data_IF_126063595431
#
_entry.id   IF_126063595431
#
_cell.length_a   1.000
_cell.length_b   1.000
_cell.length_c   1.000
_cell.angle_alpha   90.00
_cell.angle_beta   90.00
_cell.angle_gamma   90.00
#
_symmetry.space_group_name_H-M   'P 1'
#
loop_
_entity.id
_entity.type
_entity.pdbx_description
1 polymer ?
#
# COMPACT_ATOMS: atom_id res chain seq x y z
N UNK A 1 -3.61 -3.50 7.85
CA UNK A 1 -4.28 -2.76 8.39
C UNK A 1 -4.22 -0.98 7.76
N UNK A 2 -2.63 -0.97 7.25
CA UNK A 2 -2.75 0.49 6.71
C UNK A 2 -3.71 0.79 5.44
N UNK A 3 -4.34 -0.41 4.50
CA UNK A 3 -5.19 0.01 3.41
C UNK A 3 -5.70 1.28 3.65
N UNK A 4 -5.89 2.22 2.90
CA UNK A 4 -6.86 3.44 3.29
C UNK A 4 -6.79 3.91 4.57
N UNK A 5 -5.96 3.44 5.45
CA UNK A 5 -6.27 4.09 7.20
C UNK A 5 -4.69 5.13 7.13
N UNK A 6 -4.97 5.71 7.90
CA UNK A 6 -3.37 6.56 8.38
C UNK A 6 -2.74 6.12 8.96
N UNK A 7 -1.50 6.00 9.28
CA UNK A 7 -0.49 5.32 10.20
C UNK A 7 -0.85 5.61 11.43
N UNK A 8 -1.06 7.10 12.30
CA UNK A 8 -1.26 7.21 13.21
C UNK A 8 -2.19 6.56 13.89
N UNK A 9 -3.71 6.26 13.52
CA UNK A 9 -4.88 5.88 13.38
C UNK A 9 -4.71 4.53 13.44
N UNK A 10 -3.95 3.27 12.96
CA UNK A 10 -3.66 2.35 13.13
C UNK A 10 -2.63 1.43 14.10
N UNK A 11 -1.50 2.54 14.25
CA UNK A 11 -0.43 2.11 15.55
C UNK A 11 -1.28 1.50 17.17
N UNK A 12 -2.04 2.22 17.53
CA UNK A 12 -3.05 1.41 18.89
C UNK A 12 -3.88 0.20 18.31
N UNK A 13 -4.25 0.23 17.27
CA UNK A 13 -4.63 -1.25 16.51
C UNK A 13 -3.99 -1.95 16.42
N UNK A 14 -3.18 -1.78 15.93
CA UNK A 14 -1.66 -2.41 15.39
C UNK A 14 -1.18 -3.49 17.14
N UNK A 15 -0.90 -2.55 18.15
CA UNK A 15 -0.09 -2.77 19.07
C UNK A 15 -1.24 -3.62 19.71
N UNK A 16 -2.64 -3.51 19.91
CA UNK A 16 -3.37 -4.32 20.79
C UNK A 16 -3.48 -5.49 19.96
N UNK A 17 -3.59 -5.28 18.99
CA UNK A 17 -4.13 -7.01 17.79
C UNK A 17 -3.02 -7.90 17.93
N UNK A 18 -1.84 -7.10 17.93
CA UNK A 18 -0.14 -8.37 17.94
C UNK A 18 -0.33 -8.45 19.09
N UNK A 19 -0.92 -7.65 20.34
CA UNK A 19 -0.86 -8.26 22.14
C UNK A 19 -1.31 -9.51 22.18
N UNK A 20 -2.95 -9.28 21.35
CA UNK A 20 -3.79 -10.33 21.68
C UNK A 20 -3.90 -11.49 20.71
N UNK A 21 -3.33 -11.53 19.24
CA UNK A 21 -2.99 -12.50 18.09
C UNK A 21 -1.85 -12.20 17.47
N UNK A 22 -0.50 -12.85 18.29
CA UNK A 22 0.33 -12.71 18.43
C UNK A 22 1.42 -13.26 16.96
N UNK A 23 0.42 -14.46 16.29
CA UNK A 23 1.37 -14.84 15.77
C UNK A 23 -0.50 -15.57 14.60
N UNK A 24 0.19 -15.92 13.40
CA UNK A 24 -0.62 -16.18 12.33
C UNK A 24 -1.52 -17.68 12.74
N UNK A 25 -1.10 -18.58 13.59
CA UNK A 25 -1.67 -19.59 13.94
C UNK A 25 -2.63 -19.26 15.18
N UNK A 26 -2.06 -18.26 15.80
CA UNK A 26 -3.67 -17.43 16.85
C UNK A 26 -4.57 -16.92 15.90
N UNK A 27 -4.15 -16.26 14.78
CA UNK A 27 -5.42 -15.76 13.82
C UNK A 27 -6.08 -16.89 13.53
N UNK A 28 -5.45 -17.53 12.60
CA UNK A 28 -6.51 -18.46 12.07
C UNK A 28 -7.16 -19.17 12.91
N UNK A 29 -6.81 -19.64 14.35
CA UNK A 29 -7.45 -20.30 15.46
C UNK A 29 -9.18 -19.49 16.23
N UNK A 30 -8.47 -18.45 16.11
CA UNK A 30 -9.62 -17.13 16.38
C UNK A 30 -10.93 -17.18 15.63
N UNK A 31 -12.01 -16.66 16.68
CA UNK A 31 -13.58 -16.70 16.16
C UNK A 31 -13.51 -15.79 15.26
N UNK A 32 -13.97 -15.19 14.01
CA UNK A 32 -14.29 -13.94 13.74
C UNK A 32 -15.04 -12.77 14.32
N UNK A 33 -15.37 -13.01 14.72
CA UNK A 33 -16.24 -12.42 16.48
C UNK A 33 -15.09 -11.68 16.85
N UNK A 34 -13.67 -12.19 17.55
CA UNK A 34 -13.06 -11.98 18.20
C UNK A 34 -12.05 -10.99 17.52
N UNK A 35 -11.81 -11.04 16.15
CA UNK A 35 -11.37 -10.44 14.88
C UNK A 35 -11.62 -9.18 14.33
N UNK A 36 -13.10 -8.99 14.60
CA UNK A 36 -13.92 -7.98 14.16
C UNK A 36 -14.02 -7.32 15.19
N UNK A 37 -13.82 -7.74 16.71
CA UNK A 37 -13.88 -6.82 18.18
C UNK A 37 -12.48 -6.09 18.40
N UNK A 38 -11.45 -6.99 17.70
CA UNK A 38 -10.31 -5.60 17.71
C UNK A 38 -9.83 -4.81 16.77
N UNK A 39 -10.81 -4.83 15.60
CA UNK A 39 -10.68 -4.16 15.00
C UNK A 39 -11.98 -3.14 14.36
N UNK A 40 -13.21 -3.64 15.76
CA UNK A 40 -13.78 -2.02 16.15
C UNK A 40 -13.17 -0.63 16.01
N UNK A 41 -13.92 0.16 15.55
CA UNK A 41 -13.30 1.40 15.48
C UNK A 41 -12.56 1.88 13.80
N UNK A 42 -11.74 0.71 13.60
CA UNK A 42 -10.79 1.21 12.57
C UNK A 42 -11.64 0.98 11.23
N UNK A 43 -12.66 0.90 10.83
CA UNK A 43 -13.43 0.83 9.29
C UNK A 43 -12.70 -0.06 8.30
N UNK A 44 -13.80 0.13 6.99
CA UNK A 44 -13.29 -0.87 6.32
C UNK A 44 -13.04 -3.06 6.66
N UNK A 45 -14.19 -2.89 7.35
CA UNK A 45 -14.14 -4.33 8.44
C UNK A 45 -13.81 -5.85 7.41
N UNK A 46 -14.01 -5.53 6.03
CA UNK A 46 -13.60 -6.48 4.83
C UNK A 46 -12.21 -7.06 4.80
N UNK A 47 -11.28 -6.10 5.22
CA UNK A 47 -10.03 -6.40 5.50
C UNK A 47 -9.74 -7.23 6.50
N UNK A 48 -10.27 -6.73 7.90
CA UNK A 48 -10.45 -7.93 9.03
C UNK A 48 -10.60 -9.62 8.54
N UNK A 49 -11.89 -9.36 7.70
CA UNK A 49 -12.49 -10.76 7.43
C UNK A 49 -11.61 -11.44 6.31
N UNK A 50 -11.26 -10.56 5.46
CA UNK A 50 -9.96 -11.07 4.49
C UNK A 50 -8.54 -11.67 5.01
N UNK A 51 -8.19 -10.59 6.25
CA UNK A 51 -6.71 -11.15 6.76
C UNK A 51 -6.99 -12.48 7.81
N UNK A 52 -8.23 -12.97 8.37
CA UNK A 52 -8.58 -13.90 9.21
C UNK A 52 -8.91 -15.07 8.20
N UNK A 53 -9.36 -14.59 6.92
CA UNK A 53 -9.67 -16.17 5.87
C UNK A 53 -8.28 -16.50 5.37
N UNK A 54 -7.35 -15.63 4.94
CA UNK A 54 -6.17 -15.88 4.89
C UNK A 54 -5.35 -16.56 5.26
N UNK A 55 -5.18 -16.03 6.76
CA UNK A 55 -4.58 -16.79 8.21
C UNK A 55 -4.78 -18.28 7.97
N UNK A 56 -6.40 -18.70 7.92
CA UNK A 56 -6.71 -20.38 7.70
C UNK A 56 -6.15 -20.58 6.58
N UNK A 57 -6.33 -20.54 5.25
CA UNK A 57 -6.04 -20.72 4.35
C UNK A 57 -4.29 -21.21 4.30
N UNK A 58 -3.25 -20.04 4.75
CA UNK A 58 -2.27 -19.95 4.76
C UNK A 58 -1.57 -21.09 5.88
N UNK A 59 -1.99 -21.64 6.98
CA UNK A 59 -2.35 -22.57 7.90
C UNK A 59 -2.46 -23.66 7.21
N UNK A 60 -3.52 -24.13 6.40
CA UNK A 60 -4.09 -25.10 5.58
C UNK A 60 -3.03 -25.69 4.84
N UNK A 61 -3.26 -25.07 3.31
CA UNK A 61 -2.28 -25.14 2.04
C UNK A 61 -1.12 -24.98 2.22
N UNK A 62 -1.02 -23.99 3.09
CA UNK A 62 0.84 -23.51 2.50
C UNK A 62 1.95 -23.74 3.92
N UNK A 63 0.98 -24.57 5.04
CA UNK A 63 2.27 -24.92 6.84
C UNK A 63 2.54 -23.73 7.02
N UNK A 64 1.74 -22.60 7.02
CA UNK A 64 1.86 -21.34 7.85
C UNK A 64 2.87 -20.14 6.84
N UNK A 65 3.46 -20.40 5.52
CA UNK A 65 4.24 -19.70 4.95
C UNK A 65 3.47 -18.78 3.56
N UNK A 66 4.06 -17.64 3.84
CA UNK A 66 3.32 -16.81 2.55
C UNK A 66 3.79 -17.44 1.10
N UNK A 67 2.80 -17.59 0.32
CA UNK A 67 3.56 -18.07 -1.23
C UNK A 67 4.50 -16.87 -1.51
N UNK A 68 5.94 -17.50 -2.74
CA UNK A 68 6.54 -16.88 -3.03
C UNK A 68 6.17 -16.88 -4.50
N UNK A 69 4.73 -16.59 -4.68
CA UNK A 69 4.38 -16.86 -6.19
C UNK A 69 3.38 -15.94 -6.54
N UNK A 70 3.53 -14.57 -7.03
CA UNK A 70 2.10 -13.69 -7.61
C UNK A 70 0.73 -13.91 -7.94
N UNK A 71 1.08 -14.91 -8.59
CA UNK A 71 -0.24 -15.71 -8.83
C UNK A 71 -0.89 -16.63 -7.53
N UNK A 72 0.03 -17.15 -7.05
CA UNK A 72 -0.63 -17.79 -5.61
C UNK A 72 -1.22 -16.89 -4.21
N UNK A 73 -0.26 -15.73 -4.23
CA UNK A 73 -0.47 -14.53 -4.03
C UNK A 73 -1.70 -14.00 -3.99
N UNK A 74 -2.48 -14.26 -4.91
CA UNK A 74 -3.55 -13.51 -5.50
C UNK A 74 -4.75 -14.51 -5.83
N UNK A 75 -4.43 -15.17 -5.32
CA UNK A 75 -5.99 -16.48 -4.71
C UNK A 75 -5.87 -16.18 -3.37
N UNK A 76 -5.16 -15.50 -2.15
CA UNK A 76 -5.74 -15.47 -1.43
C UNK A 76 -6.68 -13.79 -1.34
N UNK A 77 -7.67 -14.05 -0.18
CA UNK A 77 -8.18 -12.99 0.18
C UNK A 77 -7.90 -11.87 0.52
N UNK A 78 -8.40 -10.62 -0.20
CA UNK A 78 -7.81 -9.52 0.03
C UNK A 78 -6.49 -8.94 -0.48
N UNK A 79 -5.67 -9.52 -1.19
CA UNK A 79 -4.59 -9.35 -2.05
C UNK A 79 -4.68 -9.40 -3.33
N UNK A 80 -4.90 -7.99 -3.76
CA UNK A 80 -4.67 -7.58 -4.88
C UNK A 80 -3.11 -7.06 -5.54
N UNK A 81 -3.14 -6.95 -7.02
CA UNK A 81 -1.85 -7.13 -7.74
C UNK A 81 -1.11 -5.97 -6.74
N UNK A 82 -1.20 -5.17 -6.21
CA UNK A 82 -0.44 -3.68 -5.43
C UNK A 82 0.17 -4.89 -4.05
N UNK A 83 -0.47 -5.65 -3.13
CA UNK A 83 -0.52 -6.39 -2.14
C UNK A 83 0.65 -7.22 -2.34
N UNK A 84 0.41 -8.49 -2.90
CA UNK A 84 1.19 -9.15 -4.02
C UNK A 84 2.82 -8.70 -4.31
N UNK A 85 2.80 -7.77 -4.68
CA UNK A 85 4.14 -6.88 -5.11
C UNK A 85 4.81 -6.30 -4.10
N UNK A 86 4.12 -5.96 -2.92
CA UNK A 86 4.87 -5.41 -1.72
C UNK A 86 5.01 -6.35 -0.64
N UNK A 87 4.27 -7.74 -0.86
CA UNK A 87 4.66 -9.37 -0.29
C UNK A 87 6.53 -9.26 -0.61
N UNK A 88 6.07 -9.62 -2.26
CA UNK A 88 7.54 -10.64 -2.75
C UNK A 88 8.59 -9.37 -2.30
N UNK A 89 8.38 -8.67 -3.11
CA UNK A 89 9.27 -7.28 -2.84
C UNK A 89 10.45 -7.11 -1.28
N UNK A 90 9.31 -7.10 -0.35
CA UNK A 90 9.94 -7.08 0.99
C UNK A 90 9.86 -8.62 1.72
N UNK A 91 9.43 -9.63 1.89
CA UNK A 91 9.78 -11.07 2.21
C UNK A 91 10.25 -11.44 1.95
N UNK A 92 10.74 -11.50 0.38
CA UNK A 92 11.56 -12.29 -0.78
C UNK A 92 12.88 -11.54 -1.62
N UNK A 93 12.41 -10.25 -1.36
CA UNK A 93 13.39 -9.52 -2.11
C UNK A 93 13.27 -9.44 -3.53
N UNK A 94 12.26 -10.11 -4.12
CA UNK A 94 11.84 -10.24 -5.43
C UNK A 94 11.89 -8.54 -6.11
N UNK A 95 12.60 -8.09 -7.21
CA UNK A 95 12.56 -7.15 -8.06
C UNK A 95 11.09 -6.82 -8.35
N UNK A 96 10.35 -6.21 -7.46
CA UNK A 96 8.81 -5.55 -7.94
C UNK A 96 8.27 -4.46 -7.47
N UNK A 97 7.89 -3.90 -8.30
CA UNK A 97 7.50 -2.28 -7.62
C UNK A 97 6.19 -2.41 -7.44
N UNK A 98 6.00 -2.01 -6.07
CA UNK A 98 4.36 -1.47 -5.87
C UNK A 98 3.82 -0.39 -6.46
N UNK A 99 3.00 -0.22 -7.54
CA UNK A 99 2.58 0.90 -7.96
C UNK A 99 1.31 1.83 -6.93
N UNK A 100 1.34 2.30 -5.64
CA UNK A 100 0.36 3.14 -5.08
C UNK A 100 0.13 4.53 -5.68
N UNK A 101 -0.16 4.95 -5.61
CA UNK A 101 -0.20 7.18 -5.90
C UNK A 101 1.02 8.15 -5.33
N UNK A 102 1.58 7.36 -4.86
CA UNK A 102 2.91 7.81 -4.30
C UNK A 102 4.05 7.46 -5.06
N UNK A 103 4.34 6.17 -5.46
CA UNK A 103 5.03 5.15 -6.18
C UNK A 103 5.02 5.76 -7.94
N UNK A 104 3.86 5.96 -8.04
CA UNK A 104 3.57 6.47 -9.51
C UNK A 104 4.04 7.75 -9.60
N UNK A 105 3.95 8.40 -8.47
CA UNK A 105 4.06 10.06 -8.88
C UNK A 105 5.12 10.71 -8.65
N UNK A 106 6.22 9.70 -7.69
CA UNK A 106 7.61 9.77 -7.92
C UNK A 106 8.11 9.35 -8.95
N UNK A 107 7.34 8.24 -9.85
CA UNK A 107 8.33 7.80 -10.78
C UNK A 107 8.45 8.67 -11.93
N UNK A 108 6.77 9.22 -12.31
CA UNK A 108 6.63 9.83 -13.42
C UNK A 108 7.13 10.82 -13.43
N UNK A 109 7.70 11.99 -12.07
CA UNK A 109 8.11 13.30 -11.78
C UNK A 109 9.44 13.25 -11.88
N UNK A 110 10.21 11.97 -11.62
CA UNK A 110 11.85 11.27 -11.87
C UNK A 110 12.45 11.51 -13.36
N UNK A 111 10.99 10.63 -13.98
CA UNK A 111 11.90 10.38 -15.28
C UNK A 111 10.42 10.99 -16.20
N UNK A 112 9.96 11.53 -16.46
CA UNK A 112 8.80 12.24 -16.99
C UNK A 112 8.09 10.96 -18.02
N UNK A 113 8.02 9.76 -17.43
CA UNK A 113 7.19 8.30 -18.42
C UNK A 113 6.28 7.93 -17.75
N UNK A 114 5.60 7.04 -17.89
CA UNK A 114 4.47 6.08 -17.28
C UNK A 114 5.65 5.13 -16.13
N UNK A 115 4.99 5.53 -14.90
CA UNK A 115 5.56 4.65 -13.94
C UNK A 115 5.86 3.32 -14.55
N UNK A 116 4.62 2.64 -15.00
CA UNK A 116 5.17 1.08 -15.47
C UNK A 116 5.93 0.89 -16.39
N UNK A 117 6.66 1.99 -17.11
CA UNK A 117 7.60 1.51 -18.20
C UNK A 117 8.66 1.12 -17.45
N UNK A 118 9.18 1.96 -15.93
CA UNK A 118 10.34 1.74 -15.05
C UNK A 118 10.77 0.61 -14.43
N UNK A 119 10.00 -0.36 -14.65
CA UNK A 119 9.62 -1.59 -13.74
C UNK A 119 11.18 -2.02 -13.98
N UNK A 120 11.40 -2.08 -15.15
CA UNK A 120 12.67 -3.36 -15.13
C UNK A 120 14.02 -1.94 -14.86
N UNK A 121 13.69 -0.96 -14.65
CA UNK A 121 15.14 -0.51 -14.15
C UNK A 121 15.70 -0.36 -12.63
N UNK A 122 14.30 -1.12 -12.13
CA UNK A 122 14.35 -0.84 -10.75
C UNK A 122 14.75 -2.72 -10.29
N UNK A 123 15.88 -3.15 -10.34
CA UNK A 123 16.63 -4.05 -10.17
C UNK A 123 17.67 -4.37 -9.54
N UNK A 124 17.56 -4.11 -8.16
CA UNK A 124 18.73 -4.09 -7.31
C UNK A 124 19.58 -5.34 -6.11
N UNK A 125 20.01 -5.42 -5.19
CA UNK A 125 20.24 -6.23 -4.48
C UNK A 125 19.40 -6.41 -3.11
N UNK A 126 18.62 -4.85 -2.66
CA UNK A 126 17.93 -4.51 -2.10
C UNK A 126 16.75 -3.53 -2.25
N UNK A 127 15.70 -5.03 -2.94
CA UNK A 127 14.79 -5.13 -3.83
C UNK A 127 13.43 -4.44 -2.78
N UNK A 128 13.14 -4.82 -1.38
CA UNK A 128 12.29 -4.31 -0.56
C UNK A 128 12.97 -3.16 0.06
N UNK A 129 14.21 -3.11 0.53
CA UNK A 129 14.18 -1.55 0.86
C UNK A 129 13.69 -0.14 -0.23
N UNK A 130 14.08 -1.01 -1.38
CA UNK A 130 13.67 -0.01 -2.68
C UNK A 130 12.19 0.57 -2.70
N UNK A 131 11.58 -0.75 -2.46
CA UNK A 131 10.16 -0.50 -2.25
C UNK A 131 9.62 0.15 -1.42
N UNK A 132 10.13 0.09 -0.13
CA UNK A 132 9.69 1.03 1.17
C UNK A 132 10.43 2.58 0.72
N UNK A 133 11.47 2.61 0.29
CA UNK A 133 12.17 4.24 0.04
C UNK A 133 11.14 4.76 -0.75
N UNK A 134 10.65 3.96 -2.00
CA UNK A 134 9.76 4.97 -2.42
C UNK A 134 8.34 5.15 -2.42
N UNK A 135 7.99 4.41 -1.21
CA UNK A 135 6.45 4.30 -0.87
C UNK A 135 6.54 5.95 0.21
N UNK A 136 7.83 5.91 1.14
CA UNK A 136 7.69 6.57 1.93
C UNK A 136 8.51 7.90 1.17
N UNK A 137 9.70 8.19 0.43
CA UNK A 137 9.80 9.00 -0.50
C UNK A 137 8.81 10.32 -0.66
N UNK A 138 7.87 9.23 -1.35
CA UNK A 138 6.27 10.02 -2.24
C UNK A 138 5.69 10.52 -1.02
N UNK A 139 5.97 9.32 0.76
CA UNK A 139 4.68 10.33 1.39
C UNK A 139 5.42 11.55 1.76
N UNK A 140 6.68 11.65 2.29
CA UNK A 140 7.24 12.53 2.88
C UNK A 140 8.00 13.98 2.09
N UNK A 141 8.69 13.78 0.74
CA UNK A 141 9.69 14.62 0.33
C UNK A 141 8.43 15.01 -0.99
N UNK A 142 8.35 14.06 -2.33
CA UNK A 142 7.82 14.26 -3.10
C UNK A 142 5.99 13.79 -2.76
N UNK A 143 5.85 15.33 -1.86
CA UNK A 143 4.39 15.15 -1.94
C UNK A 143 3.25 15.40 -3.40
N UNK A 144 2.21 15.52 -3.00
CA UNK A 144 1.29 16.01 -4.14
C UNK A 144 1.11 17.15 -4.38
N UNK A 145 1.20 18.38 -3.75
CA UNK A 145 1.55 19.39 -3.49
C UNK A 145 2.15 19.89 -3.09
N UNK A 146 2.82 20.72 -2.92
CA UNK A 146 4.23 21.71 -2.58
C UNK A 146 5.63 20.43 -1.85
N UNK A 147 5.49 19.73 -3.30
CA UNK A 147 6.95 18.64 -3.14
C UNK A 147 8.35 19.25 -2.48
N UNK A 148 8.62 18.61 -1.15
CA UNK A 148 9.76 19.75 -0.63
C UNK A 148 10.88 19.55 -1.72
N UNK A 149 10.96 19.92 -3.00
CA UNK A 149 12.61 19.39 -3.54
C UNK A 149 13.66 20.23 -3.17
N UNK A 150 13.87 21.55 -2.08
CA UNK A 150 14.84 21.95 -2.06
C UNK A 150 15.57 20.90 -1.22
N UNK A 151 14.97 20.01 -0.15
CA UNK A 151 15.24 18.77 0.60
C UNK A 151 15.86 17.70 0.05
N UNK A 152 15.48 17.22 -1.35
CA UNK A 152 15.26 16.02 -2.26
C UNK A 152 17.33 16.47 -2.68
N UNK A 153 17.31 14.73 -2.38
CA UNK A 153 18.81 14.53 -2.43
C UNK A 153 19.00 14.00 -4.07
N UNK A 154 17.90 13.56 -5.04
CA UNK A 154 17.50 13.16 -6.22
C UNK A 154 17.43 14.36 -7.01
N UNK A 155 16.98 15.51 -6.76
CA UNK A 155 16.55 17.05 -7.55
C UNK A 155 17.66 17.00 -8.57
N UNK A 156 18.53 16.86 -8.30
CA UNK A 156 19.54 16.94 -9.88
C UNK A 156 19.34 15.73 -11.37
N UNK A 157 18.51 14.88 -11.34
CA UNK A 157 18.09 14.07 -11.87
C UNK A 157 16.77 13.84 -12.10
N UNK A 158 16.06 14.80 -11.39
CA UNK A 158 14.50 14.56 -11.36
C UNK A 158 13.49 15.54 -12.64
N UNK A 159 13.57 15.09 -13.48
CA UNK A 159 12.95 15.53 -14.79
C UNK A 159 11.74 16.73 -14.31
N UNK A 160 10.91 16.40 -13.43
CA UNK A 160 9.86 17.64 -13.12
C UNK A 160 10.96 18.39 -12.68
N UNK A 161 11.90 18.75 -11.36
CA UNK A 161 12.73 19.43 -10.99
C UNK A 161 13.12 20.47 -12.46
N UNK A 162 13.95 19.84 -13.10
CA UNK A 162 14.34 20.71 -14.44
C UNK A 162 13.77 21.49 -14.97
N UNK A 163 12.18 20.89 -15.09
CA UNK A 163 11.36 21.56 -16.09
C UNK A 163 10.37 22.48 -15.26
N UNK A 164 10.32 22.66 -14.10
CA UNK A 164 9.87 23.68 -13.27
C UNK A 164 10.49 25.02 -13.58
N UNK A 165 11.59 24.97 -13.60
CA UNK A 165 12.43 26.58 -14.29
C UNK A 165 11.79 26.65 -15.73
N UNK A 166 10.92 26.47 -16.14
CA UNK A 166 10.47 26.54 -17.32
C UNK A 166 9.46 26.51 -17.29
N UNK A 167 7.97 25.32 -16.87
CA UNK A 167 6.84 25.69 -17.44
C UNK A 167 6.06 25.44 -15.85
N UNK A 168 4.88 27.05 -15.80
CA UNK A 168 3.77 26.44 -14.63
C UNK A 168 2.95 26.05 -15.58
N UNK A 169 2.63 24.24 -14.89
CA UNK A 169 2.01 23.43 -15.73
C UNK A 169 0.17 24.19 -15.05
N UNK A 170 -0.52 24.92 -16.03
CA UNK A 170 -1.87 25.22 -16.18
C UNK A 170 -2.58 24.16 -15.97
N UNK A 171 -2.48 22.85 -14.81
CA UNK A 171 -3.66 22.30 -14.96
C UNK A 171 -4.57 22.27 -14.69
N UNK A 172 -5.94 22.46 -15.57
CA UNK A 172 -7.14 22.62 -15.94
C UNK A 172 -7.41 21.16 -15.25
N UNK A 173 -7.90 21.15 -14.14
CA UNK A 173 -8.45 20.05 -13.43
C UNK A 173 -10.06 19.85 -13.63
N UNK A 174 -10.54 19.50 -14.67
CA UNK A 174 -12.04 19.43 -14.69
C UNK A 174 -12.39 18.25 -13.99
N UNK A 175 -12.98 18.89 -12.81
CA UNK A 175 -13.64 18.18 -11.54
C UNK A 175 -15.04 17.76 -12.05
N UNK A 176 -14.96 16.79 -12.37
CA UNK A 176 -16.39 16.15 -12.35
C UNK A 176 -16.96 15.97 -10.88
N UNK A 177 -17.72 16.84 -10.24
CA UNK A 177 -18.47 16.60 -9.36
C UNK A 177 -19.71 15.53 -9.37
N UNK A 178 -19.67 13.95 -8.87
CA UNK A 178 -20.61 13.36 -9.17
C UNK A 178 -21.20 13.55 -7.36
N UNK A 179 -22.38 13.92 -7.50
CA UNK A 179 -23.32 13.66 -6.15
C UNK A 179 -23.75 12.45 -6.18
N UNK A 180 -23.83 12.07 -4.90
CA UNK A 180 -24.10 10.83 -4.31
C UNK A 180 -25.12 11.15 -3.77
N UNK A 181 -26.29 10.75 -3.93
CA UNK A 181 -27.71 10.63 -2.46
C UNK A 181 -27.18 9.38 -2.07
N UNK A 182 -27.15 9.74 -0.30
CA UNK A 182 -26.89 8.42 0.39
C UNK A 182 -28.40 8.76 1.17
N UNK A 183 -29.12 7.26 0.99
CA UNK A 183 -30.09 7.23 1.69
C UNK A 183 -29.82 6.04 3.07
N UNK A 184 -30.08 6.48 3.92
CA UNK A 184 -29.66 5.87 5.35
C UNK A 184 -31.26 4.67 5.64
N UNK A 185 -31.24 3.90 5.60
CA UNK A 185 -32.30 3.14 6.22
C UNK A 185 -32.17 2.58 7.67
N UNK A 186 -32.25 3.31 8.60
CA UNK A 186 -32.45 2.89 9.72
C UNK A 186 -33.46 1.50 9.79
N UNK A 187 -33.28 0.88 10.41
CA UNK A 187 -34.60 -0.10 10.93
C UNK A 187 -34.71 -0.09 12.02
N UNK A 188 -36.02 0.46 12.63
CA UNK A 188 -36.31 0.19 13.93
C UNK A 188 -36.39 -1.21 14.34
#
# INVERSE_FOLDING_TARGET
MLQQTQVKTVIPYFNNFVKKVPNLKALSKSSEKKILKLWEGLGYYTRAKNLHKTSKILIKKYNGKIPESFVRLKELPGIGDYTANVLLALIYNQPRVAFDGNVKRVLSRLFNINAEDVVNLFKTKRNGDLAEALMEFGALICKPKDPRCNECEIKKMCAYYASESKIRFKRKIKIQSKSYDIFCYLKK
#
